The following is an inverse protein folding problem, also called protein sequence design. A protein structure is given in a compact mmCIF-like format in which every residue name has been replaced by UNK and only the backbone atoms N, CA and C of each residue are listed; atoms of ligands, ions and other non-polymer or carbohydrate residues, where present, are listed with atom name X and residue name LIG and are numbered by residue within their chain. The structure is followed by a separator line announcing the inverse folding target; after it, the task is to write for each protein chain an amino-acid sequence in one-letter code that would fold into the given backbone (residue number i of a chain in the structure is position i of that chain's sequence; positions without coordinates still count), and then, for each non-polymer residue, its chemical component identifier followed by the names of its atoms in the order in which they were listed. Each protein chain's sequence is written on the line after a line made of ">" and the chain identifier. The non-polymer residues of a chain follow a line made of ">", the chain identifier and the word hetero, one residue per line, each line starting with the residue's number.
data_IF_377463248304
#
_entry.id   IF_377463248304
#
_cell.length_a   1.000
_cell.length_b   1.000
_cell.length_c   1.000
_cell.angle_alpha   90.00
_cell.angle_beta   90.00
_cell.angle_gamma   90.00
#
_symmetry.space_group_name_H-M   'P 1'
#
loop_
_entity.id
_entity.type
_entity.pdbx_description
1 polymer ?
#
# COMPACT_ATOMS: atom_id res chain seq x y z
N UNK A 1 -22.04 -24.24 6.01
CA UNK A 1 -23.28 -23.93 5.74
C UNK A 1 -22.27 -22.17 5.34
N UNK A 2 -22.22 -21.52 4.40
CA UNK A 2 -21.63 -19.96 4.32
C UNK A 2 -22.40 -19.50 4.45
N UNK A 3 -22.30 -18.23 5.54
CA UNK A 3 -22.69 -17.06 5.88
C UNK A 3 -23.02 -16.17 4.77
N UNK A 4 -24.10 -15.83 4.49
CA UNK A 4 -24.48 -14.11 3.55
C UNK A 4 -24.26 -13.41 4.42
N UNK A 5 -23.19 -12.57 3.96
CA UNK A 5 -22.65 -10.97 4.54
C UNK A 5 -23.26 -9.73 3.96
N UNK A 6 -24.84 -9.96 4.16
CA UNK A 6 -24.77 -8.70 3.22
C UNK A 6 -25.01 -6.96 3.80
N UNK A 7 -24.44 -6.34 3.40
CA UNK A 7 -24.17 -5.09 4.05
C UNK A 7 -25.62 -4.46 3.99
N UNK A 8 -26.12 -3.79 5.25
CA UNK A 8 -27.39 -3.53 5.87
C UNK A 8 -27.86 -1.77 5.00
N UNK A 9 -26.32 -1.18 4.59
CA UNK A 9 -26.69 -0.15 4.39
C UNK A 9 -25.71 0.60 2.99
N UNK A 10 -26.05 0.82 2.21
CA UNK A 10 -24.97 1.74 0.96
C UNK A 10 -24.10 1.96 1.32
N UNK A 11 -22.88 1.83 0.35
CA UNK A 11 -21.75 2.54 0.31
C UNK A 11 -21.49 4.25 0.06
N UNK A 12 -21.73 5.05 0.72
CA UNK A 12 -21.50 6.05 1.05
C UNK A 12 -20.37 6.40 -0.51
N UNK A 13 -20.48 7.33 -0.84
CA UNK A 13 -19.06 8.09 -2.14
C UNK A 13 -19.64 9.34 -1.87
N UNK A 14 -18.06 9.95 -1.28
CA UNK A 14 -17.60 11.14 -0.52
C UNK A 14 -16.90 11.87 -2.32
N UNK A 15 -17.44 12.94 -2.55
CA UNK A 15 -16.49 13.53 -3.36
C UNK A 15 -14.55 13.78 -3.52
N UNK A 16 -14.13 13.31 -4.39
CA UNK A 16 -12.67 12.78 -3.96
C UNK A 16 -11.53 14.46 -3.88
N UNK A 17 -12.57 14.88 -4.52
CA UNK A 17 -12.03 16.67 -4.81
C UNK A 17 -12.01 17.57 -3.41
N UNK A 18 -13.48 17.22 -2.73
CA UNK A 18 -13.67 17.70 -1.53
C UNK A 18 -12.76 17.01 -0.43
N UNK A 19 -13.01 15.73 -0.45
CA UNK A 19 -11.92 14.96 0.48
C UNK A 19 -10.36 15.77 0.51
N UNK A 20 -10.24 16.09 -0.57
CA UNK A 20 -8.60 16.05 -0.30
C UNK A 20 -8.20 17.87 -0.16
N UNK A 21 -9.13 18.32 -0.76
CA UNK A 21 -8.93 19.63 -0.16
C UNK A 21 -8.92 19.98 1.74
N UNK A 22 -9.95 19.06 1.96
CA UNK A 22 -10.32 19.19 3.24
C UNK A 22 -8.87 18.01 4.13
N UNK A 23 -8.42 17.50 3.70
CA UNK A 23 -7.41 16.84 3.88
C UNK A 23 -6.32 17.85 4.02
N UNK A 24 -5.87 18.50 2.85
CA UNK A 24 -4.72 19.33 2.90
C UNK A 24 -4.82 20.27 3.93
N UNK A 25 -6.07 20.86 4.34
CA UNK A 25 -6.45 21.93 5.13
C UNK A 25 -5.90 21.61 6.48
N UNK A 26 -6.50 20.14 6.72
CA UNK A 26 -6.25 19.94 8.36
C UNK A 26 -4.55 20.05 8.14
N UNK A 27 -4.31 19.24 7.30
CA UNK A 27 -2.68 18.97 7.52
C UNK A 27 -1.95 20.07 7.42
N UNK A 28 -2.53 21.81 7.30
CA UNK A 28 -1.69 22.99 7.21
C UNK A 28 -1.76 23.48 8.19
N UNK A 29 -2.72 22.91 8.97
CA UNK A 29 -3.26 22.72 9.82
C UNK A 29 -4.22 24.53 10.48
N UNK A 30 -4.60 24.53 9.03
CA UNK A 30 -5.78 25.94 9.26
C UNK A 30 -7.02 25.62 9.90
N UNK A 31 -6.99 24.48 8.99
CA UNK A 31 -8.93 23.84 9.75
C UNK A 31 -8.50 22.38 10.98
N UNK A 32 -9.71 22.69 11.87
CA UNK A 32 -9.90 21.69 12.42
C UNK A 32 -10.66 20.52 11.74
N UNK A 33 -10.51 19.64 12.73
CA UNK A 33 -11.57 18.63 12.22
C UNK A 33 -12.69 18.39 11.82
N UNK A 34 -13.19 19.20 13.07
CA UNK A 34 -14.70 19.63 12.91
C UNK A 34 -15.14 20.88 12.17
N UNK A 35 -14.04 21.35 11.57
CA UNK A 35 -14.61 22.72 10.70
C UNK A 35 -14.65 22.00 9.57
N UNK A 36 -13.66 21.43 9.09
CA UNK A 36 -13.53 20.54 7.78
C UNK A 36 -14.72 19.47 7.80
N UNK A 37 -15.23 18.53 8.81
CA UNK A 37 -16.50 18.22 8.87
C UNK A 37 -17.31 19.20 7.98
N UNK A 38 -17.63 20.51 8.96
CA UNK A 38 -19.01 20.93 8.75
C UNK A 38 -18.51 21.57 6.94
N UNK A 39 -17.77 22.06 6.81
CA UNK A 39 -17.15 23.05 5.52
C UNK A 39 -17.49 21.72 4.06
N UNK A 40 -16.96 20.58 4.50
CA UNK A 40 -16.79 19.65 3.22
C UNK A 40 -18.35 18.37 3.72
N UNK A 41 -19.34 18.33 4.71
CA UNK A 41 -20.03 17.34 4.92
C UNK A 41 -19.57 15.61 4.91
N UNK A 42 -17.88 15.80 5.57
CA UNK A 42 -17.53 13.90 5.22
C UNK A 42 -17.70 14.45 7.11
N UNK A 43 -17.76 13.02 7.54
CA UNK A 43 -17.90 12.99 8.84
C UNK A 43 -16.28 12.87 9.20
N UNK A 44 -16.40 13.63 10.55
CA UNK A 44 -14.94 13.89 11.09
C UNK A 44 -14.32 12.31 10.80
N UNK A 45 -14.90 11.11 11.26
CA UNK A 45 -14.26 9.70 11.28
C UNK A 45 -13.40 9.68 9.89
N UNK A 46 -14.14 9.72 9.11
CA UNK A 46 -14.08 9.37 7.88
C UNK A 46 -12.61 10.23 7.01
N UNK A 47 -12.85 11.50 7.91
CA UNK A 47 -11.62 12.27 7.44
C UNK A 47 -10.00 12.07 8.64
N UNK A 48 -10.67 11.12 9.36
CA UNK A 48 -9.59 10.85 10.53
C UNK A 48 -9.07 9.63 9.91
N UNK A 49 -10.23 8.71 9.37
CA UNK A 49 -9.30 7.44 9.11
C UNK A 49 -8.57 7.90 7.64
N UNK A 50 -8.93 8.64 6.79
CA UNK A 50 -8.26 8.72 5.66
C UNK A 50 -6.82 9.71 5.80
N UNK A 51 -6.38 10.30 6.74
CA UNK A 51 -5.54 10.62 7.09
C UNK A 51 -4.56 9.60 7.61
N UNK A 52 -5.01 8.76 8.38
CA UNK A 52 -4.14 7.83 9.06
C UNK A 52 -3.86 6.62 8.19
N UNK A 53 -4.88 6.62 7.14
CA UNK A 53 -4.27 5.38 6.23
C UNK A 53 -3.59 5.72 5.42
N UNK A 54 -3.39 7.56 4.77
CA UNK A 54 -1.90 7.49 4.39
C UNK A 54 -0.62 7.67 4.99
N UNK A 55 -0.84 7.05 6.27
CA UNK A 55 0.89 7.00 6.29
C UNK A 55 0.90 4.89 5.13
N UNK A 56 2.09 5.40 4.83
CA UNK A 56 2.43 4.47 4.00
C UNK A 56 3.06 2.79 4.39
N UNK A 57 2.09 2.89 5.60
CA UNK A 57 2.28 0.84 6.23
C UNK A 57 1.47 0.19 5.02
N UNK A 58 2.12 -0.88 4.97
CA UNK A 58 1.37 -1.94 4.02
C UNK A 58 -0.15 -2.84 4.55
N UNK A 59 -0.33 -1.87 3.32
CA UNK A 59 -2.06 -2.16 3.72
C UNK A 59 -2.10 -3.77 3.35
N UNK A 60 -2.07 -4.62 4.54
CA UNK A 60 -2.14 -6.18 4.73
C UNK A 60 -1.38 -6.83 5.53
N UNK A 61 -1.23 -7.78 5.18
CA UNK A 61 0.25 -8.77 5.94
C UNK A 61 1.58 -8.34 6.16
N UNK A 62 2.24 -7.73 6.81
CA UNK A 62 3.86 -7.60 6.51
C UNK A 62 4.27 -8.05 5.66
N UNK A 63 4.86 -7.47 4.57
CA UNK A 63 5.47 -8.08 3.52
C UNK A 63 7.16 -9.02 3.94
N UNK A 64 7.25 -10.29 3.33
CA UNK A 64 8.65 -10.81 4.06
C UNK A 64 9.59 -10.05 3.78
N UNK A 65 9.78 -9.26 2.78
CA UNK A 65 10.97 -8.36 2.60
C UNK A 65 10.52 -6.93 3.13
N UNK A 66 11.97 -5.72 3.72
CA UNK A 66 11.39 -4.70 3.79
C UNK A 66 11.35 -3.71 2.48
N UNK A 67 10.95 -2.34 2.15
CA UNK A 67 10.84 -1.79 1.04
C UNK A 67 12.01 -1.65 0.29
N UNK A 68 13.06 -1.75 0.83
CA UNK A 68 14.66 -1.38 0.35
C UNK A 68 14.94 -2.63 -0.39
N UNK A 69 14.93 -3.71 0.62
CA UNK A 69 15.28 -5.41 -0.08
C UNK A 69 14.46 -5.54 -1.37
N UNK A 70 13.06 -4.87 -1.17
CA UNK A 70 12.48 -5.47 -2.76
C UNK A 70 13.19 -4.59 -3.55
N UNK A 71 12.98 -3.40 -3.47
CA UNK A 71 13.95 -2.49 -4.71
C UNK A 71 15.10 -2.93 -5.30
N UNK A 72 15.97 -3.34 -4.37
CA UNK A 72 17.30 -3.65 -4.62
C UNK A 72 16.99 -5.36 -5.55
N UNK A 73 15.86 -6.02 -5.05
CA UNK A 73 15.82 -6.85 -5.61
C UNK A 73 15.27 -7.37 -7.20
N UNK A 74 14.31 -6.33 -7.20
CA UNK A 74 13.63 -5.43 -8.29
C UNK A 74 14.54 -5.01 -9.59
N UNK A 75 15.59 -4.40 -8.96
CA UNK A 75 17.06 -3.79 -9.84
C UNK A 75 18.03 -4.95 -10.39
N UNK A 76 18.05 -6.13 -9.31
CA UNK A 76 18.75 -7.12 -9.87
C UNK A 76 17.72 -8.11 -10.60
N UNK A 77 16.84 -8.17 -10.41
CA UNK A 77 16.10 -8.65 -11.87
C UNK A 77 16.36 -8.57 -13.34
N UNK A 78 15.97 -7.06 -13.39
CA UNK A 78 15.71 -5.83 -14.59
C UNK A 78 17.06 -6.01 -15.32
N UNK A 79 18.71 -5.88 -13.96
CA UNK A 79 19.52 -6.59 -14.69
C UNK A 79 19.80 -7.41 -14.81
N UNK A 80 20.00 -8.43 -14.51
CA UNK A 80 20.11 -9.78 -14.87
C UNK A 80 19.30 -10.18 -16.35
N UNK A 81 17.93 -9.55 -16.63
CA UNK A 81 16.91 -10.17 -17.69
C UNK A 81 17.90 -9.00 -18.87
N UNK A 82 18.89 -7.89 -18.68
CA UNK A 82 19.35 -6.85 -19.65
C UNK A 82 20.33 -7.40 -19.94
N UNK A 83 20.65 -8.33 -19.19
CA UNK A 83 22.15 -9.20 -19.43
C UNK A 83 21.43 -10.54 -20.54
N UNK A 84 20.40 -10.69 -20.49
CA UNK A 84 19.79 -12.14 -21.15
C UNK A 84 20.18 -13.14 -20.24
N UNK A 85 20.29 -13.13 -18.85
CA UNK A 85 20.76 -14.04 -17.82
C UNK A 85 19.47 -15.30 -17.18
N UNK A 86 18.46 -13.83 -17.29
CA UNK A 86 16.90 -14.56 -16.52
C UNK A 86 16.14 -13.78 -17.94
N UNK A 87 15.21 -14.89 -18.18
CA UNK A 87 14.12 -14.95 -19.07
C UNK A 87 12.66 -15.42 -18.40
N UNK A 88 12.87 -16.74 -17.49
CA UNK A 88 11.13 -16.67 -17.21
C UNK A 88 11.27 -16.79 -15.50
N UNK A 89 10.35 -17.10 -14.90
CA UNK A 89 9.98 -17.21 -13.45
C UNK A 89 10.76 -18.26 -12.87
N UNK A 90 10.69 -19.14 -13.73
CA UNK A 90 11.67 -20.68 -13.38
C UNK A 90 13.04 -20.41 -12.89
N UNK A 91 13.68 -19.58 -14.15
CA UNK A 91 15.20 -19.07 -13.83
C UNK A 91 15.53 -18.97 -12.14
N UNK A 92 14.48 -17.86 -11.77
CA UNK A 92 14.78 -17.37 -10.51
C UNK A 92 14.79 -18.20 -9.17
N UNK A 93 13.33 -18.59 -9.34
CA UNK A 93 13.48 -19.91 -8.71
C UNK A 93 14.25 -20.63 -8.53
N UNK A 94 14.77 -21.46 -9.70
CA UNK A 94 16.21 -22.09 -9.66
C UNK A 94 17.29 -21.52 -8.65
N UNK A 95 17.81 -20.26 -9.00
CA UNK A 95 18.64 -19.32 -8.45
C UNK A 95 18.38 -19.42 -6.69
N UNK A 96 16.83 -19.02 -6.37
CA UNK A 96 16.35 -19.34 -4.69
C UNK A 96 16.32 -20.23 -4.38
N UNK A 97 16.58 -21.42 -4.93
CA UNK A 97 16.65 -22.89 -4.78
C UNK A 97 18.06 -23.75 -4.57
N UNK A 98 19.12 -23.05 -5.18
CA UNK A 98 20.65 -23.62 -5.30
C UNK A 98 21.43 -22.62 -4.45
N UNK A 99 21.06 -21.55 -3.45
CA UNK A 99 21.65 -21.12 -2.30
C UNK A 99 21.50 -22.13 -1.37
N UNK A 100 20.68 -23.16 -1.38
CA UNK A 100 20.80 -24.09 -0.28
C UNK A 100 22.41 -24.91 0.02
N UNK A 101 23.30 -24.31 -1.40
CA UNK A 101 24.49 -25.22 -1.40
C UNK A 101 25.39 -23.87 -0.78
N UNK A 102 25.79 -23.65 0.43
CA UNK A 102 27.09 -22.84 0.93
C UNK A 102 27.80 -23.62 0.33
N UNK A 103 29.05 -22.20 -0.93
CA UNK A 103 30.80 -23.25 -0.70
C UNK A 103 31.25 -23.08 0.21
N UNK A 104 31.57 -24.02 0.49
CA UNK A 104 32.30 -24.20 2.11
C UNK A 104 33.68 -23.58 1.56
N UNK A 105 33.82 -22.99 1.60
CA UNK A 105 35.08 -22.15 2.59
C UNK A 105 35.20 -20.89 2.88
#
# INVERSE_FOLDING_TARGET
>A
MVRDYKRKKPKVVYDEEKVAEAIEKIRRKEWTYEKASNESGIPVGTLASRISRNSNGPVGRPTALNTNEEKHLVDLILTLQSYGELSAIEDVLKYASDEGSSPGV
#
